data_IF_877697599281
#
_entry.id   IF_877697599281
#
_cell.length_a   1.000
_cell.length_b   1.000
_cell.length_c   1.000
_cell.angle_alpha   90.00
_cell.angle_beta   90.00
_cell.angle_gamma   90.00
#
_symmetry.space_group_name_H-M   'P 1'
#
loop_
_entity.id
_entity.type
_entity.pdbx_description
1 polymer ?
#
# COMPACT_ATOMS: atom_id res chain seq x y z
N UNK A 1 12.53 4.35 35.02
CA UNK A 1 12.96 3.09 33.78
C UNK A 1 11.96 2.31 32.94
N UNK A 2 10.68 2.56 33.63
CA UNK A 2 9.53 2.09 32.32
C UNK A 2 9.07 2.92 31.59
N UNK A 3 9.06 4.30 31.74
CA UNK A 3 9.07 5.38 30.48
C UNK A 3 9.75 4.95 29.64
N UNK A 4 10.97 4.78 29.87
CA UNK A 4 12.15 4.90 28.73
C UNK A 4 12.20 3.53 27.85
N UNK A 5 11.54 2.48 28.65
CA UNK A 5 11.67 1.15 28.07
C UNK A 5 10.49 1.02 27.04
N UNK A 6 9.39 1.68 27.30
CA UNK A 6 7.82 2.13 26.58
C UNK A 6 8.24 2.29 25.91
N UNK A 7 8.86 4.03 25.61
CA UNK A 7 8.93 5.03 24.38
C UNK A 7 9.79 4.15 23.78
N UNK A 8 10.77 3.38 23.48
CA UNK A 8 11.78 2.86 23.17
C UNK A 8 11.07 1.61 22.48
N UNK A 9 10.68 0.65 23.02
CA UNK A 9 9.64 -0.04 22.22
C UNK A 9 8.66 0.33 21.61
N UNK A 10 7.82 1.10 21.70
CA UNK A 10 6.61 1.83 20.67
C UNK A 10 7.34 2.26 18.94
N UNK A 11 8.61 3.37 19.78
CA UNK A 11 9.31 3.64 18.60
C UNK A 11 10.20 2.82 17.78
N UNK A 12 10.58 1.66 18.50
CA UNK A 12 10.90 0.39 17.56
C UNK A 12 9.83 -0.05 16.67
N UNK A 13 8.92 -0.31 16.97
CA UNK A 13 7.58 -0.57 16.46
C UNK A 13 7.31 -0.14 15.51
N UNK A 14 7.01 1.42 15.58
CA UNK A 14 6.81 1.99 14.53
C UNK A 14 7.65 2.23 13.41
N UNK A 15 8.88 2.11 13.86
CA UNK A 15 9.77 2.43 12.93
C UNK A 15 10.47 0.91 12.40
N UNK A 16 9.86 -0.53 12.63
CA UNK A 16 9.54 -1.49 11.90
C UNK A 16 8.05 -1.52 11.05
N UNK A 17 6.89 -1.11 11.28
CA UNK A 17 6.07 -0.45 10.43
C UNK A 17 6.30 0.43 9.11
N UNK A 18 6.96 1.52 9.54
CA UNK A 18 7.85 2.34 8.65
C UNK A 18 7.98 1.66 7.55
N UNK A 19 9.20 0.48 8.32
CA UNK A 19 9.97 -0.41 7.49
C UNK A 19 9.37 -1.12 6.38
N UNK A 20 8.78 -1.84 7.38
CA UNK A 20 7.56 -2.46 6.52
C UNK A 20 6.91 -1.97 5.47
N UNK A 21 6.66 -0.48 5.44
CA UNK A 21 5.94 0.05 4.26
C UNK A 21 7.09 0.36 2.77
N UNK A 22 8.21 1.21 3.60
CA UNK A 22 9.43 1.55 2.79
C UNK A 22 9.92 0.02 1.73
N UNK A 23 9.93 -1.13 2.34
CA UNK A 23 10.51 -2.09 2.16
C UNK A 23 9.52 -2.67 0.60
N UNK A 24 8.41 -2.40 0.88
CA UNK A 24 7.53 -3.28 -0.08
C UNK A 24 7.39 -1.97 -1.53
N UNK A 25 7.67 -0.39 -1.17
CA UNK A 25 8.38 -0.06 -2.61
C UNK A 25 9.37 -0.05 -3.23
N UNK A 26 10.46 -0.37 -1.94
CA UNK A 26 11.77 -0.94 -2.81
C UNK A 26 11.79 -2.44 -3.55
N UNK A 27 11.41 -3.56 -2.81
CA UNK A 27 10.52 -4.53 -3.74
C UNK A 27 9.74 -4.44 -5.07
N UNK A 28 9.21 -3.65 -4.60
CA UNK A 28 8.30 -3.51 -6.29
C UNK A 28 9.12 -3.03 -7.16
N UNK A 29 9.71 -1.96 -6.74
CA UNK A 29 11.05 -1.35 -7.68
C UNK A 29 12.14 -2.52 -8.19
N UNK A 30 12.48 -2.47 -7.59
CA UNK A 30 13.65 -3.53 -7.79
C UNK A 30 13.18 -4.84 -8.57
N UNK A 31 12.33 -5.48 -8.58
CA UNK A 31 12.04 -6.39 -9.41
C UNK A 31 10.87 -6.01 -10.67
N UNK A 32 10.03 -5.31 -10.32
CA UNK A 32 9.82 -4.62 -11.74
C UNK A 32 10.26 -3.52 -12.45
N UNK A 33 10.84 -2.93 -12.02
CA UNK A 33 11.59 -1.52 -12.76
C UNK A 33 10.69 -0.29 -12.73
N UNK A 34 9.65 -0.38 -11.69
CA UNK A 34 8.28 0.55 -11.68
C UNK A 34 8.45 1.12 -10.45
N UNK A 35 8.13 2.52 -10.19
CA UNK A 35 8.39 3.42 -9.12
C UNK A 35 6.75 3.98 -9.27
N UNK A 36 6.46 3.32 -8.11
CA UNK A 36 4.54 3.22 -8.01
C UNK A 36 4.45 4.34 -7.22
N UNK A 37 4.57 5.11 -7.48
CA UNK A 37 3.46 6.59 -6.34
C UNK A 37 2.48 6.44 -5.35
N UNK A 38 1.42 5.36 -5.93
CA UNK A 38 0.19 5.41 -6.08
C UNK A 38 0.01 4.34 -4.73
N UNK A 39 1.35 3.26 -4.39
CA UNK A 39 1.71 2.10 -3.31
C UNK A 39 1.03 2.92 -1.75
N UNK A 40 1.34 3.88 -0.95
CA UNK A 40 0.76 4.63 -0.45
C UNK A 40 -0.32 4.38 -0.44
N UNK A 41 -1.51 4.80 -1.53
CA UNK A 41 -3.00 5.01 -1.48
C UNK A 41 -3.63 4.04 -1.70
N UNK A 42 -2.51 2.65 -2.15
CA UNK A 42 -3.33 1.60 -1.89
C UNK A 42 -3.42 0.88 -0.74
N UNK A 43 -2.18 1.56 0.26
CA UNK A 43 -1.73 1.18 1.74
C UNK A 43 -3.64 1.25 2.41
N UNK A 44 -3.48 2.62 1.91
CA UNK A 44 -4.56 3.50 2.77
C UNK A 44 -6.38 3.12 2.53
N UNK A 45 -6.35 2.34 1.24
CA UNK A 45 -7.30 1.85 1.22
C UNK A 45 -7.43 0.38 1.97
N UNK A 46 -6.45 -0.38 2.00
CA UNK A 46 -6.30 -1.54 2.88
C UNK A 46 -7.00 -1.39 3.96
N UNK A 47 -6.50 -0.04 4.75
CA UNK A 47 -6.77 0.16 6.19
C UNK A 47 -7.90 0.88 6.36
N UNK A 48 -8.46 0.90 5.19
CA UNK A 48 -9.95 1.54 4.85
C UNK A 48 -11.04 0.59 5.18
N UNK A 49 -10.55 -0.28 4.10
CA UNK A 49 -11.37 -1.50 4.02
C UNK A 49 -11.05 -2.34 5.29
N UNK A 50 -9.84 -2.37 5.62
CA UNK A 50 -10.02 -3.69 6.81
C UNK A 50 -10.53 -2.77 8.24
N UNK A 51 -11.00 -1.87 8.15
CA UNK A 51 -11.44 -1.04 9.46
C UNK A 51 -12.99 -0.54 8.89
N UNK A 52 -13.54 -0.50 7.73
CA UNK A 52 -14.56 -0.49 7.39
C UNK A 52 -15.83 -2.26 8.04
N UNK A 53 -14.73 -3.01 7.12
CA UNK A 53 -15.34 -4.54 7.25
C UNK A 53 -14.94 -5.39 8.88
N UNK A 54 -13.90 -4.54 9.77
CA UNK A 54 -14.18 -5.10 11.42
C UNK A 54 -14.97 -4.88 12.00
N UNK A 55 -15.66 -3.37 11.24
CA UNK A 55 -16.44 -2.30 12.49
C UNK A 55 -17.64 -3.54 11.90
N UNK A 56 -18.30 -3.98 11.31
CA UNK A 56 -19.72 -4.95 10.89
C UNK A 56 -19.33 -6.35 10.92
N UNK A 57 -18.12 -7.35 10.93
CA UNK A 57 -17.94 -8.22 10.68
C UNK A 57 -16.99 -8.50 11.16
N UNK A 58 -16.14 -7.65 12.17
CA UNK A 58 -15.10 -8.19 13.03
C UNK A 58 -13.86 -8.37 12.67
N UNK A 59 -13.13 -7.99 13.28
CA UNK A 59 -11.35 -8.45 13.32
C UNK A 59 -10.98 -9.21 12.24
N UNK A 60 -11.42 -10.26 12.43
CA UNK A 60 -11.33 -11.80 11.77
C UNK A 60 -11.14 -11.94 10.31
N UNK A 61 -12.49 -10.80 9.88
CA UNK A 61 -13.29 -10.87 8.82
C UNK A 61 -12.46 -9.97 7.87
N UNK A 62 -12.22 -8.86 8.73
CA UNK A 62 -11.46 -7.59 8.31
C UNK A 62 -9.90 -8.22 7.85
N UNK A 63 -9.25 -8.67 8.48
CA UNK A 63 -7.74 -9.14 7.88
C UNK A 63 -7.88 -9.70 7.08
N UNK A 64 -8.60 -10.96 6.54
CA UNK A 64 -8.59 -11.52 5.28
C UNK A 64 -9.18 -10.95 4.21
N UNK A 65 -9.74 -10.39 4.29
CA UNK A 65 -11.03 -9.75 2.98
C UNK A 65 -10.20 -8.39 2.71
N UNK A 66 -9.59 -7.70 3.30
CA UNK A 66 -9.01 -7.03 3.39
C UNK A 66 -7.79 -6.75 2.28
N UNK A 67 -6.65 -7.26 2.67
CA UNK A 67 -5.57 -7.74 1.84
C UNK A 67 -6.50 -8.23 0.51
N UNK A 68 -7.00 -9.15 0.66
CA UNK A 68 -7.63 -9.80 -0.75
C UNK A 68 -8.74 -8.75 -2.03
N UNK A 69 -9.43 -8.18 -1.11
CA UNK A 69 -9.94 -6.96 -2.13
C UNK A 69 -8.95 -6.00 -2.61
N UNK A 70 -8.29 -5.77 -1.87
CA UNK A 70 -6.50 -4.30 -2.04
C UNK A 70 -6.34 -5.18 -3.20
N UNK A 71 -5.63 -6.70 -2.91
CA UNK A 71 -4.94 -7.23 -4.01
C UNK A 71 -5.47 -7.68 -5.36
N UNK A 72 -7.08 -7.83 -5.47
CA UNK A 72 -7.74 -8.15 -6.59
C UNK A 72 -7.66 -6.49 -7.22
N UNK A 73 -7.73 -5.50 -6.28
CA UNK A 73 -8.07 -4.23 -7.00
C UNK A 73 -6.69 -3.61 -7.55
N UNK A 74 -5.05 -4.07 -7.15
CA UNK A 74 -4.19 -3.96 -7.63
C UNK A 74 -3.91 -4.99 -8.65
N UNK A 75 -4.23 -6.17 -8.74
CA UNK A 75 -3.97 -6.83 -9.73
C UNK A 75 -5.21 -6.12 -10.84
N UNK A 76 -5.85 -5.69 -11.07
CA UNK A 76 -6.87 -5.16 -12.17
C UNK A 76 -6.10 -3.61 -12.75
N UNK A 77 -5.54 -2.73 -12.09
CA UNK A 77 -4.56 -1.87 -12.05
C UNK A 77 -3.12 -2.38 -12.50
N UNK A 78 -2.58 -3.24 -12.31
CA UNK A 78 -1.46 -3.85 -13.17
C UNK A 78 -2.08 -4.30 -14.44
N UNK A 79 -2.84 -5.37 -14.55
CA UNK A 79 -3.86 -5.57 -16.08
C UNK A 79 -4.06 -4.79 -16.91
N UNK A 80 -4.86 -3.77 -16.09
CA UNK A 80 -5.41 -2.89 -17.65
C UNK A 80 -4.81 -1.83 -17.64
N UNK A 81 -4.10 -0.84 -16.35
CA UNK A 81 -3.17 -0.17 -16.91
C UNK A 81 -1.84 0.34 -16.94
N UNK A 82 -1.34 -0.15 -15.89
CA UNK A 82 0.38 -0.15 -15.83
C UNK A 82 0.78 -1.29 -16.90
N UNK A 83 -0.34 -2.23 -17.42
CA UNK A 83 0.90 -3.10 -18.37
C UNK A 83 0.78 -2.41 -19.68
N UNK A 84 -0.25 -1.93 -19.98
CA UNK A 84 -0.46 -0.50 -21.67
C UNK A 84 0.67 0.53 -21.27
N UNK A 85 0.66 0.89 -20.25
CA UNK A 85 1.57 2.33 -19.94
C UNK A 85 2.91 1.89 -20.20
N UNK A 86 3.36 0.65 -19.05
CA UNK A 86 4.99 0.34 -19.57
C UNK A 86 5.27 0.65 -20.82
N UNK A 87 4.49 0.13 -21.77
CA UNK A 87 4.78 0.12 -23.32
C UNK A 87 5.75 1.73 -23.86
N UNK A 88 4.98 2.28 -22.95
CA UNK A 88 5.54 3.95 -22.72
C UNK A 88 6.47 4.64 -22.70
N UNK A 89 6.74 4.14 -21.36
CA UNK A 89 8.27 3.66 -20.57
C UNK A 89 8.10 4.21 -19.30
N UNK A 90 9.00 4.49 -18.54
CA UNK A 90 8.80 5.04 -17.30
C UNK A 90 8.00 6.22 -17.04
N UNK A 91 7.94 6.96 -17.35
CA UNK A 91 7.17 8.71 -17.26
C UNK A 91 5.99 8.53 -17.27
N UNK A 92 5.57 7.55 -18.37
CA UNK A 92 4.22 7.18 -18.72
C UNK A 92 3.84 6.46 -17.07
N UNK A 93 4.34 5.54 -16.62
CA UNK A 93 3.98 5.01 -15.48
C UNK A 93 4.33 5.91 -14.30
N UNK A 94 5.01 6.51 -13.75
CA UNK A 94 4.82 7.68 -12.96
C UNK A 94 4.05 9.06 -13.27
N UNK A 95 3.60 9.06 -14.12
CA UNK A 95 2.17 10.03 -14.70
C UNK A 95 0.92 9.32 -14.25
N UNK A 96 0.86 7.78 -14.72
CA UNK A 96 -0.52 6.86 -14.05
C UNK A 96 -0.58 6.64 -12.79
N UNK A 97 0.28 6.50 -12.60
CA UNK A 97 0.15 6.13 -10.99
C UNK A 97 0.63 7.18 -10.06
N UNK A 98 0.56 8.60 -10.41
CA UNK A 98 0.72 9.98 -9.59
C UNK A 98 -0.81 9.90 -9.57
N UNK A 99 -1.44 10.30 -10.93
CA UNK A 99 -2.81 10.04 -10.83
C UNK A 99 -4.31 9.48 -10.47
N UNK A 100 -3.51 8.18 -10.35
CA UNK A 100 -4.27 7.17 -9.62
C UNK A 100 -4.02 7.41 -7.84
N UNK A 101 -2.69 8.01 -7.48
CA UNK A 101 -2.45 8.07 -5.92
C UNK A 101 -3.84 9.41 -5.72
N UNK A 102 -3.39 10.68 -6.77
CA UNK A 102 -4.55 11.64 -6.19
C UNK A 102 -5.95 10.98 -6.83
N UNK A 103 -6.41 10.29 -7.05
CA UNK A 103 -7.95 10.09 -7.16
C UNK A 103 -8.31 9.22 -6.25
N UNK A 104 -7.51 8.27 -5.60
CA UNK A 104 -7.54 7.52 -4.21
C UNK A 104 -7.59 8.00 -2.91
N UNK A 105 -6.57 9.35 -2.93
CA UNK A 105 -5.96 10.48 -1.73
C UNK A 105 -7.56 11.52 -1.75
N UNK A 106 -7.88 11.79 -2.98
CA UNK A 106 -9.20 12.85 -3.27
C UNK A 106 -10.60 12.14 -2.99
#
# INVERSE_FOLDING_TARGET
>A
MEVFIFATLNGLVTGLLLFMLASGLTLIFSMMGVLNFAHASFYMLGAYFAYSISLYFGFWTGLIFAPLIVGVLGALVERYGLRRVHQFGHVAELVFTFGMAFLIEE
#
